data_IF_524057866738
#
_entry.id   IF_524057866738
#
_cell.length_a   1.000
_cell.length_b   1.000
_cell.length_c   1.000
_cell.angle_alpha   90.00
_cell.angle_beta   90.00
_cell.angle_gamma   90.00
#
_symmetry.space_group_name_H-M   'P 1'
#
loop_
_entity.id
_entity.type
_entity.pdbx_description
1 polymer ?
#
# COMPACT_ATOMS: atom_id res chain seq x y z
N UNK A 1 -1.04 17.42 -15.72
CA UNK A 1 -0.50 16.41 -14.73
C UNK A 1 -0.86 14.77 -14.71
N UNK A 2 -0.53 13.73 -14.66
CA UNK A 2 -0.99 12.75 -15.04
C UNK A 2 -0.96 12.65 -13.09
N UNK A 3 -2.16 11.87 -12.64
CA UNK A 3 -2.27 11.24 -11.11
C UNK A 3 -1.12 10.57 -11.01
N UNK A 4 -0.86 10.47 -9.52
CA UNK A 4 0.19 9.97 -8.23
C UNK A 4 -0.47 8.25 -7.89
N UNK A 5 0.73 7.87 -7.73
CA UNK A 5 0.63 6.49 -6.95
C UNK A 5 1.91 6.55 -6.24
N UNK A 6 1.69 6.38 -5.28
CA UNK A 6 2.73 6.32 -4.14
C UNK A 6 2.56 5.05 -3.48
N UNK A 7 3.59 4.69 -3.75
CA UNK A 7 3.64 3.31 -2.55
C UNK A 7 4.74 2.93 -1.50
N UNK A 8 3.51 3.18 -0.65
CA UNK A 8 3.86 3.47 0.86
C UNK A 8 4.53 1.77 1.76
N UNK A 9 5.98 2.14 1.96
CA UNK A 9 6.69 1.12 2.49
C UNK A 9 7.29 1.67 3.56
N UNK A 10 7.80 0.34 4.39
CA UNK A 10 8.46 0.59 5.53
C UNK A 10 10.20 0.32 4.86
N UNK A 11 11.61 0.72 5.58
CA UNK A 11 12.65 0.23 4.93
C UNK A 11 12.86 -1.10 5.62
N UNK A 12 13.22 -1.98 4.92
CA UNK A 12 13.47 -3.66 5.12
C UNK A 12 14.23 -4.14 5.79
N UNK A 13 13.85 -3.61 7.75
CA UNK A 13 14.75 -3.98 8.59
C UNK A 13 14.21 -5.21 9.56
N UNK A 14 15.31 -6.71 10.09
CA UNK A 14 14.82 -7.42 10.66
C UNK A 14 13.95 -6.69 11.93
N UNK A 15 13.44 -7.54 12.22
CA UNK A 15 11.82 -7.32 13.44
C UNK A 15 11.44 -5.68 13.57
N UNK A 16 11.00 -5.27 12.66
CA UNK A 16 10.95 -3.89 12.39
C UNK A 16 9.30 -4.09 10.92
N UNK A 17 9.47 -4.83 10.33
CA UNK A 17 8.78 -5.16 8.99
C UNK A 17 7.96 -6.84 9.40
N UNK A 18 6.88 -7.01 9.11
CA UNK A 18 6.30 -8.30 9.13
C UNK A 18 6.42 -9.16 10.23
N UNK A 19 6.16 -8.53 11.47
CA UNK A 19 7.07 -9.23 13.02
C UNK A 19 6.00 -10.13 13.43
N UNK A 20 5.02 -10.14 12.54
CA UNK A 20 3.89 -11.35 12.92
C UNK A 20 4.29 -12.56 12.39
N UNK A 21 4.99 -12.43 11.47
CA UNK A 21 5.93 -13.23 10.15
C UNK A 21 6.71 -14.18 10.98
N UNK A 22 7.34 -13.25 11.48
CA UNK A 22 9.01 -13.40 12.27
C UNK A 22 8.80 -14.96 13.53
N UNK A 23 7.72 -15.24 13.80
CA UNK A 23 7.75 -16.65 14.37
C UNK A 23 8.01 -18.11 13.23
N UNK A 24 7.76 -17.44 11.93
CA UNK A 24 8.06 -18.37 11.41
C UNK A 24 9.22 -18.41 10.43
N UNK A 25 9.40 -17.37 10.01
CA UNK A 25 10.75 -17.34 9.07
C UNK A 25 11.37 -16.77 9.76
N UNK A 26 11.91 -15.67 11.21
CA UNK A 26 12.74 -15.54 11.96
C UNK A 26 12.46 -13.91 11.41
N UNK A 27 13.44 -12.87 11.79
CA UNK A 27 13.25 -11.83 11.68
C UNK A 27 13.85 -11.33 10.34
N UNK A 28 15.10 -11.83 10.15
CA UNK A 28 15.49 -11.88 8.56
C UNK A 28 14.95 -12.24 7.50
N UNK A 29 14.07 -13.30 7.61
CA UNK A 29 13.45 -14.06 6.40
C UNK A 29 11.85 -13.11 6.50
N UNK A 30 11.32 -12.97 7.40
CA UNK A 30 10.72 -11.84 7.21
C UNK A 30 10.61 -9.96 6.83
N UNK A 31 12.13 -9.36 6.83
CA UNK A 31 12.34 -8.35 6.43
C UNK A 31 12.73 -8.53 4.72
N UNK A 32 13.52 -10.30 4.53
CA UNK A 32 13.82 -10.33 3.07
C UNK A 32 11.90 -10.75 2.30
N UNK A 33 11.12 -11.16 2.73
CA UNK A 33 10.15 -11.39 2.15
C UNK A 33 9.40 -9.99 2.22
N UNK A 34 8.93 -8.97 3.31
CA UNK A 34 8.57 -7.62 2.93
C UNK A 34 9.55 -6.78 1.55
N UNK A 35 10.86 -7.08 1.81
CA UNK A 35 11.39 -6.60 0.14
C UNK A 35 10.59 -7.26 -1.10
N UNK A 36 11.21 -8.63 -0.91
CA UNK A 36 10.33 -9.31 -1.98
C UNK A 36 8.96 -8.31 -2.06
N UNK A 37 8.00 -8.18 -1.94
CA UNK A 37 6.45 -7.81 -1.71
C UNK A 37 6.31 -6.28 -2.33
N UNK A 38 7.63 -5.85 -1.76
CA UNK A 38 7.88 -3.94 -2.14
C UNK A 38 8.32 -4.31 -3.87
N UNK A 39 9.28 -5.11 -3.80
CA UNK A 39 9.83 -4.92 -5.51
C UNK A 39 8.65 -5.61 -6.36
N UNK A 40 7.93 -6.23 -6.04
CA UNK A 40 6.46 -7.05 -6.90
C UNK A 40 5.75 -5.54 -7.50
N UNK A 41 5.47 -4.93 -5.84
CA UNK A 41 4.75 -3.71 -6.11
C UNK A 41 4.96 -2.74 -7.05
N UNK A 42 6.38 -2.68 -6.89
CA UNK A 42 7.21 -1.88 -7.68
C UNK A 42 7.16 -2.02 -9.24
N UNK A 43 7.41 -3.69 -9.54
CA UNK A 43 7.36 -4.14 -10.92
C UNK A 43 5.76 -4.22 -11.82
N UNK A 44 4.51 -4.17 -10.80
CA UNK A 44 3.64 -4.07 -11.12
C UNK A 44 3.04 -2.66 -11.36
N UNK A 45 3.47 -1.63 -10.46
CA UNK A 45 3.36 -0.19 -10.48
C UNK A 45 3.97 0.22 -11.61
N UNK A 46 5.03 0.33 -12.21
CA UNK A 46 6.03 0.37 -13.71
C UNK A 46 4.69 0.07 -14.57
N UNK A 47 4.15 -1.07 -14.58
CA UNK A 47 2.99 -0.98 -15.83
C UNK A 47 1.91 0.05 -15.64
N UNK A 48 1.65 0.87 -15.02
CA UNK A 48 1.01 2.32 -14.62
C UNK A 48 1.79 3.22 -15.36
N UNK A 49 3.18 3.64 -15.60
CA UNK A 49 3.86 4.80 -16.00
C UNK A 49 3.50 5.36 -17.25
N UNK A 50 2.34 5.07 -18.41
CA UNK A 50 1.53 5.80 -19.05
C UNK A 50 0.71 6.74 -18.63
N UNK A 51 0.02 5.84 -17.68
CA UNK A 51 -1.37 6.67 -16.99
C UNK A 51 -0.96 7.48 -15.57
N UNK A 52 0.17 6.80 -15.03
CA UNK A 52 0.01 7.81 -13.73
C UNK A 52 1.51 8.00 -13.77
N UNK A 53 1.83 9.00 -12.61
CA UNK A 53 3.42 8.81 -12.14
C UNK A 53 3.75 8.20 -10.71
N UNK A 54 4.25 7.39 -10.59
CA UNK A 54 4.78 6.76 -9.52
C UNK A 54 5.83 6.60 -8.76
N UNK A 55 5.81 6.93 -7.52
CA UNK A 55 6.89 7.10 -6.15
C UNK A 55 6.80 6.14 -5.02
N UNK A 56 8.25 6.10 -4.91
CA UNK A 56 8.42 5.42 -3.54
C UNK A 56 8.35 6.02 -2.26
N UNK A 57 7.32 5.78 -1.15
CA UNK A 57 7.65 6.58 -0.25
C UNK A 57 8.12 5.72 1.33
N UNK A 58 9.53 5.99 2.00
CA UNK A 58 9.63 4.67 3.17
C UNK A 58 9.65 5.53 4.47
N UNK A 59 9.47 4.86 5.42
CA UNK A 59 9.30 5.30 6.70
C UNK A 59 10.76 5.90 7.36
N UNK A 60 11.80 5.26 6.70
CA UNK A 60 13.04 6.06 6.98
C UNK A 60 13.93 5.74 5.88
N UNK A 61 15.32 6.19 5.69
CA UNK A 61 16.05 6.29 4.38
C UNK A 61 16.75 5.01 4.46
N UNK A 62 16.56 3.84 3.28
CA UNK A 62 16.81 2.79 3.00
C UNK A 62 17.83 2.97 1.77
N UNK A 63 18.80 1.95 1.17
CA UNK A 63 19.26 1.46 -0.04
C UNK A 63 18.58 0.30 -1.04
N UNK A 64 17.32 -0.16 -0.14
CA UNK A 64 16.42 -1.14 -0.49
C UNK A 64 16.31 -0.58 -2.18
N UNK A 65 16.00 -1.58 -2.83
CA UNK A 65 15.02 -1.36 -4.23
C UNK A 65 16.59 -0.18 -5.05
N UNK A 66 17.00 -0.17 -5.50
CA UNK A 66 17.89 0.58 -6.18
C UNK A 66 17.65 0.68 -7.24
N UNK A 67 17.31 -0.66 -7.81
CA UNK A 67 16.80 -0.31 -9.77
C UNK A 67 14.96 0.21 -9.85
N UNK A 68 14.62 0.59 -8.68
CA UNK A 68 13.00 0.84 -8.89
C UNK A 68 12.82 2.21 -9.94
N UNK A 69 13.72 2.71 -10.13
CA UNK A 69 13.33 3.74 -11.42
C UNK A 69 12.37 5.15 -11.00
N UNK A 70 11.74 5.18 -9.71
CA UNK A 70 11.11 5.58 -9.41
C UNK A 70 11.86 6.71 -8.36
N UNK A 71 10.74 8.19 -8.54
CA UNK A 71 11.40 8.97 -7.35
C UNK A 71 11.21 8.50 -6.02
N UNK A 72 12.06 8.99 -5.38
CA UNK A 72 11.86 8.37 -4.02
C UNK A 72 11.37 9.44 -2.14
N UNK A 73 10.93 9.38 -1.97
CA UNK A 73 10.62 10.44 -0.58
C UNK A 73 10.54 9.55 0.79
N UNK A 74 11.08 10.59 1.97
CA UNK A 74 10.77 10.07 3.35
C UNK A 74 9.06 10.62 3.21
N UNK A 75 8.84 9.48 4.44
CA UNK A 75 7.22 10.16 4.85
C UNK A 75 7.31 10.99 5.78
N UNK A 76 6.51 11.81 5.90
CA UNK A 76 6.63 13.06 6.92
C UNK A 76 6.54 11.93 8.48
N UNK A 77 7.09 12.74 9.54
CA UNK A 77 7.07 12.60 10.56
C UNK A 77 5.76 12.40 11.06
N UNK A 78 4.94 11.40 12.10
CA UNK A 78 3.74 11.62 12.77
C UNK A 78 3.68 9.80 12.48
N UNK A 79 1.87 9.84 13.09
CA UNK A 79 1.54 8.51 12.80
C UNK A 79 1.32 8.80 11.12
N UNK A 80 0.43 7.30 11.57
CA UNK A 80 0.16 6.86 9.70
C UNK A 80 -1.21 7.78 9.26
N UNK A 81 -2.12 8.14 9.90
CA UNK A 81 -2.51 9.50 9.49
C UNK A 81 -2.33 10.85 8.97
N UNK A 82 -1.74 11.13 9.83
CA UNK A 82 -0.67 12.06 9.04
C UNK A 82 0.20 12.11 8.00
N UNK A 83 1.43 10.82 8.25
CA UNK A 83 1.84 10.20 6.83
C UNK A 83 1.02 10.41 5.50
N UNK A 84 -0.40 9.35 5.77
CA UNK A 84 -0.62 9.84 4.44
C UNK A 84 -1.41 11.09 4.05
N UNK A 85 -2.21 11.47 5.21
CA UNK A 85 -2.26 12.96 4.61
C UNK A 85 -1.47 13.64 3.85
N UNK A 86 -0.63 14.00 4.58
CA UNK A 86 0.61 14.68 3.76
C UNK A 86 1.17 14.32 2.25
N UNK A 87 1.08 12.71 2.42
CA UNK A 87 1.63 12.09 1.28
C UNK A 87 0.35 12.98 0.11
N UNK A 88 -1.05 12.33 0.20
CA UNK A 88 -1.94 12.82 -0.69
C UNK A 88 -1.74 13.98 -0.82
N UNK A 89 -2.13 14.71 0.25
CA UNK A 89 -2.26 16.30 -0.24
C UNK A 89 -1.57 17.07 -1.43
N UNK A 90 -0.06 16.64 -0.67
CA UNK A 90 1.13 17.27 -1.13
C UNK A 90 1.07 16.99 -2.76
N UNK A 91 0.68 15.51 -3.09
CA UNK A 91 0.28 15.36 -4.49
C UNK A 91 -0.61 15.95 -5.28
N UNK A 92 -1.61 16.09 -4.30
CA UNK A 92 -2.62 17.08 -5.24
C UNK A 92 -2.06 18.65 -5.47
N UNK A 93 -1.75 18.83 -4.37
CA UNK A 93 -1.16 20.50 -3.96
C UNK A 93 -0.21 20.91 -5.04
N UNK A 94 0.61 20.16 -5.74
CA UNK A 94 1.39 19.74 -6.95
C UNK A 94 0.35 19.86 -8.26
N UNK A 95 -0.75 19.96 -8.06
CA UNK A 95 -2.18 20.08 -9.40
C UNK A 95 -2.09 18.77 -9.87
N UNK A 96 -1.68 17.47 -9.67
CA UNK A 96 -2.20 16.48 -9.62
C UNK A 96 -3.78 15.47 -9.77
N UNK A 97 -4.69 15.37 -10.63
CA UNK A 97 -5.79 15.77 -10.59
C UNK A 97 -6.41 14.03 -9.87
N UNK A 98 -5.73 13.40 -9.29
CA UNK A 98 -5.64 12.27 -7.92
C UNK A 98 -3.99 11.89 -7.87
N UNK A 99 -4.45 11.53 -6.63
CA UNK A 99 -3.15 10.73 -5.27
C UNK A 99 -3.86 9.49 -5.06
N UNK A 100 -3.16 8.68 -5.13
CA UNK A 100 -3.38 7.02 -4.66
C UNK A 100 -2.51 6.67 -3.76
N UNK A 101 -2.44 6.44 -2.32
CA UNK A 101 -1.49 5.47 -1.60
C UNK A 101 -1.64 4.13 -2.16
N UNK A 102 -1.02 3.13 -2.45
CA UNK A 102 -0.99 1.89 -2.28
C UNK A 102 -0.27 1.16 -0.97
N UNK A 103 -0.69 0.01 -0.31
CA UNK A 103 0.38 -0.70 0.52
C UNK A 103 1.33 -1.37 -0.27
N UNK A 104 1.85 -1.85 0.69
CA UNK A 104 2.89 -3.29 -0.10
C UNK A 104 2.76 -4.64 0.15
N UNK A 105 1.58 -4.96 1.02
CA UNK A 105 1.13 -6.15 1.77
C UNK A 105 0.64 -7.07 1.17
N UNK A 106 0.14 -6.63 -0.03
CA UNK A 106 -0.75 -7.12 -1.01
C UNK A 106 -0.05 -7.71 -1.96
N UNK A 107 1.08 -8.52 -2.29
CA UNK A 107 2.24 -9.09 -3.85
C UNK A 107 1.04 -9.62 -4.89
N UNK A 108 0.00 -9.88 -4.77
CA UNK A 108 -0.98 -10.33 -5.72
C UNK A 108 -1.97 -9.85 -6.18
N UNK A 109 -1.83 -8.31 -5.78
CA UNK A 109 -3.02 -7.56 -5.99
C UNK A 109 -3.31 -7.45 -7.76
N UNK A 110 -3.99 -7.87 -8.13
CA UNK A 110 -4.45 -7.19 -9.90
C UNK A 110 -4.46 -5.83 -9.86
N UNK A 111 -3.40 -5.54 -10.92
CA UNK A 111 -3.63 -4.16 -11.13
C UNK A 111 -4.82 -3.40 -11.32
N UNK A 112 -5.90 -3.85 -12.29
CA UNK A 112 -7.46 -4.06 -12.65
C UNK A 112 -8.06 -2.93 -11.36
N UNK A 113 -7.82 -3.33 -10.37
CA UNK A 113 -8.26 -3.11 -8.79
C UNK A 113 -8.00 -2.07 -8.65
N UNK A 114 -6.22 -1.35 -9.05
CA UNK A 114 -6.20 -0.22 -8.71
C UNK A 114 -6.62 0.90 -10.14
N UNK A 115 -6.80 0.03 -11.15
CA UNK A 115 -7.45 1.44 -12.23
C UNK A 115 -8.82 1.61 -11.99
N UNK A 116 -9.47 0.58 -11.64
CA UNK A 116 -10.83 0.96 -10.68
C UNK A 116 -10.72 2.50 -10.05
N UNK A 117 -10.37 2.20 -8.70
CA UNK A 117 -9.98 3.01 -8.14
C UNK A 117 -9.69 4.64 -8.75
N UNK A 118 -8.24 4.61 -9.38
CA UNK A 118 -7.85 5.90 -10.67
C UNK A 118 -9.65 6.25 -11.04
N UNK A 119 -9.96 5.06 -11.61
CA UNK A 119 -11.08 5.31 -12.56
C UNK A 119 -12.62 6.24 -11.40
N UNK A 120 -12.83 5.97 -10.53
CA UNK A 120 -13.97 6.41 -9.32
C UNK A 120 -14.13 7.62 -9.76
N UNK A 121 -15.60 7.96 -9.20
CA UNK A 121 -16.13 9.77 -9.43
C UNK A 121 -16.16 9.92 -8.13
N UNK A 122 -15.91 9.38 -6.86
CA UNK A 122 -15.53 10.14 -5.94
C UNK A 122 -14.46 10.59 -5.10
N UNK A 123 -15.18 11.47 -4.18
CA UNK A 123 -14.00 12.23 -3.45
C UNK A 123 -12.44 10.89 -2.99
N UNK A 124 -13.05 10.24 -2.54
CA UNK A 124 -12.06 8.85 -2.01
C UNK A 124 -12.57 7.80 -2.27
N UNK A 125 -11.88 7.02 -2.68
CA UNK A 125 -11.44 5.56 -3.39
C UNK A 125 -11.14 4.33 -2.65
N UNK A 126 -11.67 3.60 -1.63
CA UNK A 126 -10.57 2.81 -1.00
C UNK A 126 -11.11 1.16 -1.78
N UNK A 127 -9.77 1.13 -1.53
CA UNK A 127 -9.45 -0.94 -1.85
C UNK A 127 -9.51 -1.60 -0.66
N UNK A 128 -10.69 -2.35 -0.25
CA UNK A 128 -10.55 -2.85 0.78
C UNK A 128 -9.79 -3.94 1.18
N UNK A 129 -9.26 -4.60 2.06
CA UNK A 129 -8.67 -5.76 2.54
C UNK A 129 -9.67 -6.27 3.60
N UNK A 130 -9.60 -8.03 3.27
CA UNK A 130 -10.49 -8.86 4.14
C UNK A 130 -10.26 -8.96 5.38
N UNK A 131 -9.01 -8.11 6.10
CA UNK A 131 -8.61 -8.18 7.64
C UNK A 131 -9.79 -6.92 8.33
N UNK A 132 -10.48 -6.13 7.33
CA UNK A 132 -10.96 -5.01 7.20
C UNK A 132 -10.30 -3.67 7.70
N UNK A 133 -8.88 -3.76 6.89
CA UNK A 133 -8.41 -2.60 6.91
C UNK A 133 -8.07 -2.44 4.92
N UNK A 134 -7.73 -1.68 4.57
CA UNK A 134 -7.47 -1.50 2.72
C UNK A 134 -6.09 -1.79 2.74
N UNK A 135 -5.70 -1.74 1.03
CA UNK A 135 -4.51 -2.40 0.05
C UNK A 135 -4.26 -0.66 -0.34
N UNK A 136 -5.27 0.50 -0.57
CA UNK A 136 -4.93 1.36 -1.12
C UNK A 136 -6.02 2.45 -0.96
N UNK A 137 -5.85 4.00 -1.29
CA UNK A 137 -6.80 4.82 -1.07
C UNK A 137 -6.23 5.58 -2.23
N UNK A 138 -7.38 6.33 -3.10
CA UNK A 138 -7.04 6.97 -4.12
C UNK A 138 -8.35 8.21 -3.84
N UNK A 139 -7.36 9.38 -3.88
CA UNK A 139 -8.24 10.44 -3.33
C UNK A 139 -8.17 11.64 -5.38
N UNK A 140 -9.22 12.07 -4.93
CA UNK A 140 -9.55 13.70 -6.06
C UNK A 140 -9.53 14.47 -5.03
N UNK A 141 -10.28 14.64 -3.77
CA UNK A 141 -10.27 15.93 -3.09
C UNK A 141 -10.20 15.03 -1.45
N UNK A 142 -9.48 16.03 -0.63
CA UNK A 142 -9.24 15.56 0.75
C UNK A 142 -9.76 16.95 1.42
N UNK A 143 -9.95 16.51 2.50
CA UNK A 143 -10.32 16.93 4.08
C UNK A 143 -9.24 16.97 4.81
N UNK A 144 -8.62 17.64 5.73
CA UNK A 144 -7.62 17.82 7.18
C UNK A 144 -8.27 16.71 8.04
N UNK A 145 -9.29 16.43 8.01
CA UNK A 145 -9.98 15.78 9.27
C UNK A 145 -10.23 14.16 8.73
N UNK A 146 -10.33 14.11 7.57
CA UNK A 146 -10.67 13.03 6.58
C UNK A 146 -10.33 11.67 7.06
N UNK A 147 -9.18 11.56 8.17
CA UNK A 147 -8.38 10.29 8.97
C UNK A 147 -8.93 11.02 10.64
N UNK A 148 -9.43 11.49 11.00
CA UNK A 148 -9.58 11.82 12.76
C UNK A 148 -10.54 10.68 13.15
N UNK A 149 -10.03 10.61 14.37
CA UNK A 149 -11.25 9.31 15.11
C UNK A 149 -10.42 7.68 14.18
N UNK A 150 -9.70 7.77 13.26
CA UNK A 150 -9.97 6.12 12.53
C UNK A 150 -9.19 5.30 13.58
N UNK A 151 -9.63 4.09 13.64
CA UNK A 151 -9.14 2.93 14.53
C UNK A 151 -7.68 2.02 13.57
N UNK A 152 -6.71 2.87 13.35
CA UNK A 152 -5.79 2.04 12.67
C UNK A 152 -5.50 0.95 13.40
N UNK A 153 -4.65 -0.37 12.27
CA UNK A 153 -4.04 -1.86 12.76
C UNK A 153 -5.65 -2.42 13.79
N UNK A 154 -6.78 -2.49 13.45
CA UNK A 154 -8.00 -2.92 13.99
C UNK A 154 -8.87 -3.43 12.68
N UNK A 155 -9.88 -4.27 12.59
CA UNK A 155 -10.61 -4.89 11.71
C UNK A 155 -12.22 -3.56 11.55
N UNK A 156 -11.92 -2.22 12.21
CA UNK A 156 -12.50 -1.05 11.81
C UNK A 156 -11.68 -0.25 11.36
N UNK A 157 -10.78 -0.03 10.47
CA UNK A 157 -9.71 0.66 9.83
C UNK A 157 -10.41 1.15 8.91
N UNK A 158 -10.56 0.55 7.71
CA UNK A 158 -11.67 0.75 6.68
C UNK A 158 -12.77 1.48 7.28
N UNK A 159 -13.90 0.44 7.86
CA UNK A 159 -15.00 1.51 8.30
C UNK A 159 -14.84 2.78 8.73
N UNK A 160 -13.99 3.15 9.99
CA UNK A 160 -13.81 3.96 10.38
C UNK A 160 -13.31 5.31 9.27
N UNK A 161 -12.48 5.11 9.22
CA UNK A 161 -11.69 5.81 7.67
C UNK A 161 -12.78 6.57 6.16
N UNK A 162 -13.67 5.62 6.34
CA UNK A 162 -15.07 6.01 5.26
C UNK A 162 -15.66 6.69 6.50
N UNK A 163 -16.19 6.39 7.38
CA UNK A 163 -17.36 7.77 7.88
C UNK A 163 -16.37 8.66 8.50
N UNK A 164 -15.31 8.91 8.66
CA UNK A 164 -14.71 9.93 8.56
C UNK A 164 -14.34 10.78 7.74
N UNK A 165 -14.26 10.64 6.76
CA UNK A 165 -14.22 11.26 4.99
C UNK A 165 -15.53 11.31 5.13
N UNK A 166 -16.46 11.05 5.51
CA UNK A 166 -18.28 11.42 5.07
C UNK A 166 -18.58 11.94 5.71
N UNK A 167 -17.94 12.14 7.31
CA UNK A 167 -18.12 13.21 7.65
C UNK A 167 -17.67 14.60 7.76
N UNK A 168 -16.54 14.82 6.74
CA UNK A 168 -15.89 16.06 6.32
C UNK A 168 -16.72 16.26 4.66
N UNK A 169 -17.79 15.54 4.34
CA UNK A 169 -18.96 15.98 3.24
C UNK A 169 -17.89 15.38 1.74
N UNK A 170 -16.88 14.53 2.09
CA UNK A 170 -16.65 13.68 0.77
C UNK A 170 -17.11 12.51 0.41
N UNK A 171 -17.35 12.54 -0.71
CA UNK A 171 -18.03 11.29 -1.25
C UNK A 171 -16.67 10.01 -1.53
N UNK A 172 -17.59 8.90 -0.67
CA UNK A 172 -16.84 7.70 -0.73
C UNK A 172 -17.25 6.59 -1.62
N UNK A 173 -16.41 5.33 -2.51
CA UNK A 173 -16.21 4.59 -2.93
C UNK A 173 -15.76 3.09 -2.29
N UNK A 174 -15.67 2.10 -2.48
CA UNK A 174 -15.11 0.91 -2.11
C UNK A 174 -15.08 -0.02 -3.67
N UNK A 175 -13.53 0.13 -3.68
CA UNK A 175 -13.16 -1.04 -4.93
C UNK A 175 -13.69 -2.72 -4.59
N UNK A 176 -12.84 -3.46 -5.23
CA UNK A 176 -12.99 -4.68 -5.24
C UNK A 176 -12.05 -5.58 -4.08
N UNK A 177 -12.66 -6.46 -3.26
CA UNK A 177 -11.79 -6.80 -2.36
C UNK A 177 -10.26 -7.64 -2.17
N UNK A 178 -9.43 -7.54 -1.36
CA UNK A 178 -8.57 -8.46 -1.80
C UNK A 178 -8.02 -8.73 -0.38
N UNK A 179 -6.51 -9.45 -0.33
CA UNK A 179 -5.77 -9.91 1.05
C UNK A 179 -4.50 -9.41 1.03
N UNK A 180 -4.29 -8.91 1.92
CA UNK A 180 -2.54 -8.34 2.23
C UNK A 180 -2.02 -9.94 3.23
N UNK A 181 -1.01 -9.79 3.67
CA UNK A 181 -0.19 -11.11 4.25
C UNK A 181 0.73 -10.55 4.90
N UNK A 182 -0.29 -10.75 6.16
CA UNK A 182 0.38 -10.27 7.80
C UNK A 182 1.04 -10.96 8.29
N UNK A 183 -0.17 -12.38 8.08
CA UNK A 183 0.05 -13.51 8.97
C UNK A 183 0.30 -14.98 8.99
N UNK A 184 0.47 -15.57 9.66
CA UNK A 184 1.19 -16.99 8.66
C UNK A 184 0.09 -17.48 7.66
N UNK A 185 -1.48 -17.67 8.31
CA UNK A 185 -2.30 -17.79 7.45
C UNK A 185 -2.45 -17.26 6.02
N UNK A 186 -2.11 -16.12 6.03
CA UNK A 186 -2.25 -15.51 4.33
C UNK A 186 -1.02 -15.76 3.69
N UNK A 187 0.03 -16.33 4.49
CA UNK A 187 1.13 -16.53 3.77
C UNK A 187 0.36 -18.04 3.16
N UNK A 188 -0.02 -19.02 4.25
CA UNK A 188 -0.27 -19.99 3.25
C UNK A 188 -1.20 -20.23 2.10
N UNK A 189 -2.17 -18.85 2.42
CA UNK A 189 -2.75 -18.28 1.52
C UNK A 189 -2.08 -17.88 -0.01
N UNK A 190 -1.08 -17.06 0.38
CA UNK A 190 -0.29 -17.01 -1.14
C UNK A 190 0.47 -17.71 -1.35
N UNK A 191 1.24 -18.97 -0.51
CA UNK A 191 1.23 -20.18 -1.64
C UNK A 191 0.44 -20.76 -2.32
N UNK A 192 -0.72 -20.69 -2.12
CA UNK A 192 -2.06 -21.12 -3.02
C UNK A 192 -2.29 -20.32 -4.24
N UNK A 193 -1.86 -19.90 -4.48
CA UNK A 193 -2.03 -18.32 -5.22
C UNK A 193 -2.10 -19.03 -6.65
N UNK A 194 -2.32 -19.18 -7.75
CA UNK A 194 -2.40 -19.66 -8.95
C UNK A 194 -1.20 -19.02 -10.07
N UNK A 195 -0.63 -17.93 -9.65
CA UNK A 195 0.36 -17.12 -9.82
C UNK A 195 0.98 -16.59 -9.25
N UNK A 196 2.53 -16.35 -8.74
CA UNK A 196 2.75 -16.03 -7.74
C UNK A 196 3.73 -14.85 -8.33
N UNK A 197 3.94 -13.48 -8.09
CA UNK A 197 4.79 -12.66 -8.08
C UNK A 197 6.39 -13.09 -8.32
N UNK A 198 7.06 -12.35 -9.30
CA UNK A 198 8.44 -13.02 -9.68
C UNK A 198 9.28 -13.01 -8.31
N UNK A 199 9.52 -11.69 -7.33
CA UNK A 199 10.48 -11.56 -6.62
C UNK A 199 9.88 -12.38 -5.42
N UNK A 200 8.88 -12.96 -5.04
CA UNK A 200 7.79 -13.52 -4.30
C UNK A 200 8.43 -14.75 -4.80
N UNK A 201 8.43 -15.32 -5.29
CA UNK A 201 8.26 -16.60 -6.31
C UNK A 201 9.59 -16.73 -5.21
N UNK A 202 10.72 -15.82 -6.49
CA UNK A 202 11.99 -16.01 -6.03
C UNK A 202 12.70 -16.27 -4.68
N UNK A 203 12.19 -15.46 -3.57
CA UNK A 203 12.74 -15.65 -2.58
C UNK A 203 11.98 -16.90 -1.85
N UNK A 204 10.45 -17.23 -1.84
CA UNK A 204 9.89 -18.32 -1.32
C UNK A 204 10.99 -19.62 -1.47
N UNK A 205 11.72 -19.88 -2.83
CA UNK A 205 12.14 -21.31 -3.64
C UNK A 205 13.46 -21.20 -2.48
N UNK A 206 13.85 -20.03 -2.69
CA UNK A 206 15.26 -19.69 -1.62
C UNK A 206 15.08 -20.36 0.05
N UNK A 207 14.15 -19.42 0.29
CA UNK A 207 13.02 -19.89 1.84
C UNK A 207 13.24 -21.30 2.43
N UNK A 208 12.78 -22.04 1.85
CA UNK A 208 12.14 -23.53 1.57
C UNK A 208 13.00 -24.33 1.25
N UNK A 209 13.85 -24.37 -0.07
CA UNK A 209 15.11 -25.29 -0.65
C UNK A 209 16.05 -25.86 1.05
#
# INVERSE_FOLDING_TARGET
MRPAIILFARAPAPGRVKTRLAGLLGPQGAAELHRAFVSDALEMLAGFGAAADVELHTDTHTDAWPQAGVPRKLQREGNLALRMLHALAGALEEGRPRAMIVGSDAPTLPPVHLEMLLASSADAAFGPCDDGGYYAICCRRMHPEMFRGVEWSTARALETSECAARACGLTVERGAPWFDVDEPADLYRLLRAPLLPRHTAEWLRGAFS
#
